data_IF_781754460206
#
_entry.id   IF_781754460206
#
_cell.length_a   1.000
_cell.length_b   1.000
_cell.length_c   1.000
_cell.angle_alpha   90.00
_cell.angle_beta   90.00
_cell.angle_gamma   90.00
#
_symmetry.space_group_name_H-M   'P 1'
#
loop_
_entity.id
_entity.type
_entity.pdbx_description
1 polymer ?
#
# COMPACT_ATOMS: atom_id res chain seq x y z
N UNK A 1 -28.41 18.59 -44.83
CA UNK A 1 -28.40 20.51 -44.98
C UNK A 1 -26.77 20.59 -44.77
N UNK A 2 -26.05 21.69 -45.12
CA UNK A 2 -25.02 22.38 -45.32
C UNK A 2 -24.22 22.52 -43.74
N UNK A 3 -23.07 22.20 -43.40
CA UNK A 3 -21.66 22.75 -43.65
C UNK A 3 -21.04 23.97 -43.16
N UNK A 4 -19.93 24.08 -43.29
CA UNK A 4 -19.11 25.25 -42.57
C UNK A 4 -18.86 25.52 -41.28
N UNK A 5 -17.32 26.01 -40.83
CA UNK A 5 -15.89 25.79 -40.85
C UNK A 5 -15.62 27.02 -40.27
N UNK A 6 -13.73 26.34 -40.07
CA UNK A 6 -13.20 27.95 -39.35
C UNK A 6 -13.59 28.95 -38.20
N UNK A 7 -12.13 29.34 -37.54
CA UNK A 7 -10.88 29.56 -37.94
C UNK A 7 -9.84 29.96 -36.65
N UNK A 8 -8.74 29.59 -36.57
CA UNK A 8 -7.67 30.18 -36.06
C UNK A 8 -7.26 30.70 -34.95
N UNK A 9 -6.55 30.62 -33.51
CA UNK A 9 -5.30 31.38 -33.43
C UNK A 9 -4.91 32.79 -32.81
N UNK A 10 -4.54 32.79 -31.96
CA UNK A 10 -3.70 33.94 -31.36
C UNK A 10 -2.59 33.72 -30.08
N UNK A 11 -1.36 33.70 -30.13
CA UNK A 11 -0.71 34.35 -29.05
C UNK A 11 0.37 35.77 -29.40
N UNK A 12 0.90 36.88 -28.08
CA UNK A 12 2.27 36.25 -28.43
C UNK A 12 2.53 37.00 -27.00
N UNK A 13 3.96 36.49 -27.12
CA UNK A 13 5.37 37.49 -26.11
C UNK A 13 4.77 38.09 -25.20
N UNK A 14 5.97 38.71 -24.48
CA UNK A 14 7.27 38.23 -23.94
C UNK A 14 8.11 39.46 -22.59
N UNK A 15 8.90 38.93 -22.27
CA UNK A 15 10.44 39.63 -21.55
C UNK A 15 10.72 38.86 -20.42
N UNK A 16 12.12 38.72 -20.72
CA UNK A 16 13.60 39.63 -20.72
C UNK A 16 14.12 39.99 -19.12
N UNK A 17 14.92 39.61 -18.65
CA UNK A 17 15.90 39.99 -18.53
C UNK A 17 16.91 38.92 -17.97
N UNK A 18 18.69 38.56 -17.99
CA UNK A 18 19.64 39.10 -18.13
C UNK A 18 20.14 39.79 -16.40
N UNK A 19 21.17 39.39 -16.24
CA UNK A 19 22.88 39.01 -16.25
C UNK A 19 23.39 38.11 -15.22
N UNK A 20 24.62 38.08 -15.24
CA UNK A 20 26.19 38.06 -16.10
C UNK A 20 26.89 36.65 -16.10
N UNK A 21 28.72 37.37 -16.42
CA UNK A 21 29.38 35.93 -15.88
C UNK A 21 30.27 36.52 -15.51
N UNK A 22 31.10 36.32 -14.96
CA UNK A 22 32.25 36.87 -14.30
C UNK A 22 33.65 35.18 -14.42
N UNK A 23 34.25 35.15 -14.52
CA UNK A 23 35.25 34.03 -14.23
C UNK A 23 37.00 34.13 -14.27
N UNK A 24 37.70 33.30 -13.34
CA UNK A 24 38.99 33.21 -13.07
C UNK A 24 40.11 34.48 -13.24
N UNK A 25 41.00 34.16 -11.83
CA UNK A 25 42.16 33.62 -12.16
C UNK A 25 42.66 33.01 -11.50
N UNK A 26 43.89 32.55 -11.50
CA UNK A 26 44.65 31.11 -10.15
C UNK A 26 46.05 31.51 -10.77
N UNK A 27 46.74 31.33 -9.66
CA UNK A 27 48.35 30.98 -9.38
C UNK A 27 48.62 31.62 -7.82
N UNK A 28 49.36 30.24 -7.08
CA UNK A 28 50.65 29.33 -7.26
C UNK A 28 51.80 30.15 -7.17
N UNK A 29 52.22 29.16 -5.62
CA UNK A 29 53.70 28.95 -5.22
C UNK A 29 54.43 29.77 -4.32
N UNK A 30 54.91 28.45 -3.41
CA UNK A 30 55.97 28.68 -2.48
C UNK A 30 56.22 29.61 -1.45
N UNK A 31 57.00 29.50 0.34
CA UNK A 31 57.21 28.34 0.33
C UNK A 31 58.41 28.78 1.81
N UNK A 32 58.22 27.90 2.80
CA UNK A 32 59.03 28.16 4.06
C UNK A 32 58.56 28.06 5.69
N UNK A 33 58.61 27.43 6.46
CA UNK A 33 59.65 27.26 7.21
C UNK A 33 59.98 28.47 8.32
N UNK A 34 59.72 28.09 9.43
CA UNK A 34 60.00 26.83 10.42
C UNK A 34 60.04 27.33 11.94
N UNK A 35 59.76 26.90 13.22
CA UNK A 35 59.74 26.40 14.57
C UNK A 35 59.77 27.79 15.37
N UNK A 36 58.91 27.66 16.29
CA UNK A 36 58.97 28.54 17.71
C UNK A 36 57.85 27.78 19.20
N UNK A 37 58.27 27.53 19.92
CA UNK A 37 57.41 27.13 21.15
C UNK A 37 56.63 28.46 21.81
N UNK A 38 55.76 28.19 23.13
CA UNK A 38 55.56 27.51 23.94
C UNK A 38 54.30 27.80 24.69
N UNK A 39 53.08 27.41 24.90
CA UNK A 39 52.93 27.07 26.13
C UNK A 39 51.25 26.92 26.32
N UNK A 40 50.55 25.66 26.94
CA UNK A 40 50.05 24.66 27.88
C UNK A 40 48.83 25.73 28.28
N UNK A 41 47.66 25.07 28.16
CA UNK A 41 46.54 26.03 28.88
C UNK A 41 45.24 25.10 28.62
N UNK A 42 44.80 24.30 27.67
CA UNK A 42 43.55 24.15 27.54
C UNK A 42 42.63 22.97 27.73
N UNK A 43 43.58 21.86 28.11
CA UNK A 43 43.50 20.58 27.77
C UNK A 43 42.27 19.94 28.65
N UNK A 44 42.22 20.65 30.14
CA UNK A 44 41.14 20.03 30.77
C UNK A 44 39.95 20.05 30.71
N UNK A 45 39.40 21.32 30.39
CA UNK A 45 37.95 21.51 30.28
C UNK A 45 37.11 21.24 28.91
N UNK A 46 38.15 20.65 27.96
CA UNK A 46 37.56 19.47 27.18
C UNK A 46 37.46 18.10 27.10
N UNK A 47 38.12 17.55 28.41
CA UNK A 47 37.92 16.43 28.67
C UNK A 47 36.42 16.08 29.41
N UNK A 48 36.11 16.72 29.83
CA UNK A 48 34.62 16.71 30.67
C UNK A 48 33.17 17.21 29.69
N UNK A 49 33.90 17.96 28.55
CA UNK A 49 32.34 18.00 27.85
C UNK A 49 32.41 16.40 27.09
N UNK A 50 33.42 16.11 26.76
CA UNK A 50 34.17 14.79 25.76
C UNK A 50 33.14 13.96 26.13
N UNK A 51 32.95 13.34 27.66
CA UNK A 51 32.19 12.62 28.25
C UNK A 51 31.03 12.48 28.87
N UNK A 52 30.57 13.36 28.42
CA UNK A 52 28.75 14.04 28.80
C UNK A 52 28.31 13.77 27.42
N UNK A 53 29.14 14.32 26.32
CA UNK A 53 28.61 14.04 25.12
C UNK A 53 28.40 12.40 24.90
N UNK A 54 29.75 11.56 24.88
CA UNK A 54 29.44 10.42 24.86
C UNK A 54 28.54 9.82 25.69
N UNK A 55 28.41 9.94 26.80
CA UNK A 55 27.30 9.66 27.94
C UNK A 55 25.99 9.45 27.04
N UNK A 56 25.82 10.62 26.21
CA UNK A 56 24.36 11.25 26.00
C UNK A 56 24.07 10.49 24.78
N UNK A 57 25.39 10.56 23.88
CA UNK A 57 24.95 9.58 22.58
C UNK A 57 24.98 7.82 22.64
N UNK A 58 25.25 7.22 23.75
CA UNK A 58 25.33 5.80 24.43
C UNK A 58 23.69 5.91 24.70
N UNK A 59 22.90 7.01 25.60
CA UNK A 59 21.85 7.22 26.19
C UNK A 59 20.59 7.03 24.19
N UNK A 60 21.03 8.24 23.97
CA UNK A 60 20.69 8.12 22.50
C UNK A 60 20.54 7.01 21.51
N UNK A 61 21.50 6.09 21.84
CA UNK A 61 21.56 5.12 20.76
C UNK A 61 20.63 4.00 21.61
N UNK A 62 20.37 3.83 23.20
CA UNK A 62 19.66 3.18 23.89
C UNK A 62 18.34 3.39 23.80
N UNK A 63 18.05 4.80 23.72
CA UNK A 63 16.49 5.36 23.43
C UNK A 63 16.00 4.57 22.32
N UNK A 64 17.04 4.36 21.10
CA UNK A 64 16.63 4.27 19.66
C UNK A 64 16.15 2.43 19.63
N UNK A 65 17.22 1.81 20.63
CA UNK A 65 16.40 0.84 21.09
C UNK A 65 15.60 0.20 21.47
N UNK A 66 14.51 1.24 22.18
CA UNK A 66 13.52 1.09 23.43
C UNK A 66 11.75 1.65 22.98
N UNK A 67 12.19 2.52 22.17
CA UNK A 67 10.71 2.46 21.14
C UNK A 67 10.55 1.55 20.98
N UNK A 68 9.57 1.07 20.67
CA UNK A 68 9.29 -0.47 19.63
C UNK A 68 8.62 0.26 18.90
N UNK A 69 9.28 1.23 17.62
CA UNK A 69 8.89 1.45 16.50
C UNK A 69 7.41 0.34 16.34
N UNK A 70 6.38 1.07 16.26
CA UNK A 70 5.02 0.14 16.00
C UNK A 70 5.30 0.26 14.08
N UNK A 71 5.73 -1.31 13.99
CA UNK A 71 5.84 -1.89 12.30
C UNK A 71 4.36 -1.34 11.91
N UNK A 72 4.57 -0.29 11.41
CA UNK A 72 3.33 0.33 11.35
C UNK A 72 2.90 -0.68 10.15
N UNK A 73 1.95 -1.25 10.23
CA UNK A 73 1.30 -2.96 9.76
C UNK A 73 0.94 -2.24 8.25
N UNK A 74 1.23 -3.16 7.36
CA UNK A 74 0.75 -2.21 5.70
C UNK A 74 -0.18 -2.29 5.66
N UNK A 75 -0.81 -0.98 5.74
CA UNK A 75 -2.11 -0.57 4.98
C UNK A 75 -2.29 -1.09 3.57
N UNK A 76 -3.16 -1.57 3.56
CA UNK A 76 -3.55 -1.88 1.74
C UNK A 76 -4.99 -1.09 1.76
N UNK A 77 -5.12 -0.80 0.87
CA UNK A 77 -6.55 -0.68 0.23
C UNK A 77 -7.13 -1.80 -0.21
N UNK A 78 -8.29 -2.12 0.02
CA UNK A 78 -9.33 -3.46 -0.08
C UNK A 78 -10.35 -3.29 -0.81
N UNK A 79 -10.92 -3.83 -2.05
CA UNK A 79 -11.89 -3.81 -3.09
C UNK A 79 -12.71 -4.82 -2.75
N UNK A 80 -13.80 -4.69 -2.30
CA UNK A 80 -14.97 -6.15 -3.18
C UNK A 80 -15.87 -5.73 -3.91
N UNK A 81 -16.16 -6.45 -5.43
CA UNK A 81 -16.83 -5.74 -5.91
C UNK A 81 -17.11 -6.88 -6.90
N UNK A 82 -18.36 -6.81 -7.53
CA UNK A 82 -18.96 -8.07 -8.33
C UNK A 82 -20.42 -7.27 -8.81
N UNK A 83 -20.89 -8.51 -10.33
CA UNK A 83 -22.55 -7.87 -10.70
C UNK A 83 -23.33 -8.19 -10.11
N UNK A 84 -24.28 -7.66 -9.85
CA UNK A 84 -25.17 -8.23 -9.03
C UNK A 84 -25.95 -9.37 -8.64
N UNK A 85 -25.60 -9.75 -9.92
CA UNK A 85 -25.85 -11.68 -10.19
C UNK A 85 -24.75 -12.58 -10.31
N UNK A 86 -23.94 -11.89 -10.41
CA UNK A 86 -22.23 -12.93 -10.34
C UNK A 86 -21.36 -13.31 -8.98
N UNK A 87 -20.37 -13.48 -9.32
CA UNK A 87 -19.29 -13.44 -8.41
C UNK A 87 -19.00 -12.26 -7.50
N UNK A 88 -17.97 -11.82 -6.43
CA UNK A 88 -17.17 -12.18 -5.70
C UNK A 88 -16.08 -11.60 -5.78
N UNK A 89 -15.04 -10.33 -6.19
CA UNK A 89 -13.78 -10.34 -6.49
C UNK A 89 -13.19 -9.25 -5.35
N UNK A 90 -12.26 -10.15 -4.72
CA UNK A 90 -11.41 -9.54 -3.76
C UNK A 90 -10.03 -9.28 -4.13
N UNK A 91 -9.83 -7.64 -4.47
CA UNK A 91 -8.58 -7.03 -4.80
C UNK A 91 -7.57 -6.74 -3.41
N UNK A 92 -6.61 -6.71 -3.22
CA UNK A 92 -5.73 -6.34 -2.14
C UNK A 92 -4.93 -5.49 -2.98
N UNK A 93 -4.91 -3.86 -2.92
CA UNK A 93 -3.57 -2.78 -3.64
C UNK A 93 -3.13 -2.44 -2.66
N UNK A 94 -1.58 -2.07 -2.93
CA UNK A 94 -0.77 -1.34 -1.98
C UNK A 94 -0.52 0.20 -1.93
N UNK A 95 -1.13 0.48 -3.43
CA UNK A 95 -1.08 1.91 -3.66
C UNK A 95 -2.96 1.76 -4.36
N UNK A 96 -3.26 2.46 -4.37
CA UNK A 96 -5.05 2.58 -5.45
C UNK A 96 -4.67 2.80 -6.52
N UNK A 97 -3.41 2.99 -7.15
CA UNK A 97 -3.01 2.97 -8.79
C UNK A 97 -2.17 1.78 -9.13
N UNK A 98 -1.76 1.26 -7.87
CA UNK A 98 -0.67 0.11 -8.57
C UNK A 98 -1.58 -1.16 -8.96
N UNK A 99 -1.22 -2.42 -9.35
CA UNK A 99 -1.98 -3.55 -9.26
C UNK A 99 -2.09 -4.16 -7.97
N UNK A 100 -3.41 -4.70 -7.91
CA UNK A 100 -3.41 -6.09 -6.88
C UNK A 100 -2.13 -6.57 -6.38
N UNK A 101 -1.88 -6.85 -5.25
CA UNK A 101 -0.74 -7.67 -5.01
C UNK A 101 -1.49 -8.94 -4.66
N UNK A 102 -2.71 -9.18 -4.75
CA UNK A 102 -3.81 -10.37 -5.21
C UNK A 102 -4.96 -9.97 -4.82
N UNK A 103 -5.56 -10.76 -6.36
CA UNK A 103 -6.95 -10.65 -7.02
C UNK A 103 -7.66 -12.21 -7.04
N UNK A 104 -8.45 -12.15 -5.78
CA UNK A 104 -9.48 -13.54 -5.81
C UNK A 104 -10.59 -13.34 -6.11
N UNK A 105 -11.24 -14.27 -7.17
CA UNK A 105 -12.46 -14.29 -7.11
C UNK A 105 -13.11 -15.94 -6.49
N UNK A 106 -14.31 -15.51 -5.63
CA UNK A 106 -15.18 -16.22 -4.70
C UNK A 106 -16.25 -16.88 -5.75
N UNK A 107 -16.43 -18.11 -5.63
CA UNK A 107 -17.86 -18.53 -6.28
C UNK A 107 -19.03 -18.11 -5.55
N UNK A 108 -18.94 -17.60 -4.41
CA UNK A 108 -20.00 -16.75 -3.66
C UNK A 108 -20.59 -15.73 -4.70
N UNK A 109 -21.88 -15.81 -4.59
CA UNK A 109 -22.39 -15.09 -5.60
C UNK A 109 -22.64 -13.96 -3.99
N UNK A 110 -22.22 -12.36 -5.09
CA UNK A 110 -22.44 -10.96 -4.65
C UNK A 110 -23.08 -10.68 -3.33
N UNK A 111 -24.47 -10.75 -4.39
CA UNK A 111 -25.93 -11.10 -2.91
C UNK A 111 -25.74 -11.70 -1.79
N UNK A 112 -25.11 -12.86 -1.89
CA UNK A 112 -24.58 -13.58 -0.95
C UNK A 112 -24.11 -12.82 0.45
N UNK A 113 -22.60 -12.26 0.08
CA UNK A 113 -21.70 -11.36 0.56
C UNK A 113 -22.30 -10.62 1.01
N UNK A 114 -23.08 -9.50 0.41
CA UNK A 114 -23.74 -8.22 0.78
C UNK A 114 -24.99 -8.80 2.06
N UNK A 115 -25.64 -9.50 2.06
CA UNK A 115 -26.70 -10.07 3.46
C UNK A 115 -25.43 -10.57 4.60
N UNK A 116 -24.28 -10.92 4.05
CA UNK A 116 -23.74 -11.30 5.43
C UNK A 116 -22.93 -10.19 6.51
N UNK A 117 -22.84 -9.14 5.15
CA UNK A 117 -22.06 -7.92 5.38
C UNK A 117 -23.17 -6.86 6.13
N UNK A 118 -24.56 -7.25 5.55
CA UNK A 118 -25.50 -6.34 6.82
C UNK A 118 -26.26 -6.91 7.59
N UNK A 119 -25.44 -8.07 8.11
CA UNK A 119 -25.97 -8.78 9.42
C UNK A 119 -24.38 -8.14 10.50
N UNK A 120 -23.78 -7.58 10.30
CA UNK A 120 -22.48 -6.32 11.12
C UNK A 120 -21.32 -6.87 10.78
N UNK A 121 -21.02 -8.24 10.82
CA UNK A 121 -19.97 -9.32 10.74
C UNK A 121 -19.71 -10.27 9.62
N UNK A 122 -19.01 -9.77 8.58
CA UNK A 122 -18.14 -10.71 7.68
C UNK A 122 -16.83 -11.21 7.93
N UNK A 123 -16.84 -12.35 7.73
CA UNK A 123 -15.33 -13.20 7.89
C UNK A 123 -15.19 -14.44 6.87
N UNK A 124 -13.99 -13.37 6.02
CA UNK A 124 -13.57 -14.40 5.07
C UNK A 124 -12.95 -15.34 5.55
N UNK A 125 -12.37 -16.87 5.29
CA UNK A 125 -11.39 -17.29 5.43
C UNK A 125 -11.02 -18.03 3.85
N UNK A 126 -10.18 -18.15 3.63
CA UNK A 126 -9.61 -19.08 2.40
C UNK A 126 -8.08 -19.80 2.72
N UNK A 127 -8.62 -21.43 2.51
CA UNK A 127 -7.91 -22.03 2.88
C UNK A 127 -7.13 -22.72 1.76
N UNK A 128 -6.18 -23.09 1.69
CA UNK A 128 -5.06 -24.26 0.42
C UNK A 128 -4.33 -24.98 1.81
N UNK A 129 -4.26 -26.19 1.06
CA UNK A 129 -3.70 -27.25 1.74
C UNK A 129 -2.06 -27.31 1.56
N UNK A 130 -1.41 -27.89 2.73
CA UNK A 130 0.42 -27.76 2.47
C UNK A 130 0.65 -28.80 1.14
N UNK A 131 1.18 -28.38 0.37
CA UNK A 131 1.88 -29.46 -0.21
C UNK A 131 2.90 -29.84 0.25
N UNK A 132 3.42 -31.23 -0.09
CA UNK A 132 4.78 -31.79 0.32
C UNK A 132 5.71 -31.45 -0.28
N UNK A 133 7.26 -30.54 0.77
CA UNK A 133 8.25 -29.98 0.54
C UNK A 133 9.15 -30.23 -0.52
N UNK A 134 9.19 -31.40 -1.13
CA UNK A 134 9.55 -32.34 -1.67
C UNK A 134 10.83 -31.81 -3.17
N UNK A 135 10.00 -30.90 -3.40
CA UNK A 135 10.68 -30.29 -4.87
C UNK A 135 10.44 -29.17 -5.31
N UNK A 136 9.54 -28.22 -5.13
CA UNK A 136 8.52 -26.86 -5.24
C UNK A 136 9.10 -25.91 -4.18
N UNK A 137 9.80 -24.53 -4.59
CA UNK A 137 9.95 -23.65 -3.52
C UNK A 137 8.93 -22.55 -2.78
N UNK A 138 7.99 -22.74 -2.27
CA UNK A 138 6.64 -22.36 -1.27
C UNK A 138 6.87 -20.93 -1.78
N UNK A 139 5.70 -21.08 -2.37
CA UNK A 139 4.80 -19.93 -3.20
C UNK A 139 4.12 -19.37 -2.24
N UNK A 140 4.20 -18.22 -2.38
CA UNK A 140 4.11 -16.57 -1.42
C UNK A 140 2.71 -17.04 -1.30
N UNK A 141 2.10 -16.44 -0.26
CA UNK A 141 0.52 -17.05 0.60
C UNK A 141 -0.59 -16.30 -0.46
N UNK A 142 -0.25 -15.27 -0.65
CA UNK A 142 -0.72 -14.28 -1.84
C UNK A 142 -0.82 -14.61 -3.56
N UNK A 143 0.18 -15.62 -3.59
CA UNK A 143 0.19 -16.55 -5.14
C UNK A 143 -0.35 -17.54 -5.31
N UNK A 144 -1.07 -18.65 -4.24
CA UNK A 144 -1.41 -19.38 -4.17
C UNK A 144 -2.85 -19.09 -5.02
N UNK A 145 -3.02 -20.57 -6.09
CA UNK A 145 -3.94 -20.43 -7.09
C UNK A 145 -5.34 -20.84 -6.90
N UNK A 146 -6.02 -21.47 -5.95
CA UNK A 146 -6.58 -21.83 -5.32
C UNK A 146 -6.58 -22.48 -4.16
N UNK A 147 -8.65 -21.66 -3.87
CA UNK A 147 -8.19 -22.03 -2.04
C UNK A 147 -10.00 -22.50 -2.04
N UNK A 148 -10.27 -23.31 -0.64
CA UNK A 148 -11.00 -23.53 -0.18
C UNK A 148 -11.79 -21.99 0.33
N UNK A 149 -13.09 -21.22 0.44
CA UNK A 149 -13.59 -20.08 1.07
C UNK A 149 -14.96 -20.62 1.86
N UNK A 150 -14.51 -19.40 2.62
CA UNK A 150 -15.58 -20.05 4.06
C UNK A 150 -16.03 -18.67 4.20
N UNK A 151 -17.64 -17.99 4.55
CA UNK A 151 -18.02 -17.08 5.16
C UNK A 151 -18.61 -17.14 6.72
N UNK A 152 -17.96 -16.81 7.51
CA UNK A 152 -18.95 -16.38 8.66
C UNK A 152 -18.93 -17.87 8.98
N UNK A 153 -17.57 -18.98 8.75
CA UNK A 153 -17.30 -20.63 9.41
C UNK A 153 -17.91 -21.25 8.62
N UNK A 154 -18.85 -20.82 7.51
CA UNK A 154 -19.55 -21.87 6.74
C UNK A 154 -19.05 -22.14 5.11
N UNK A 155 -18.57 -23.23 4.62
CA UNK A 155 -18.22 -23.34 3.72
C UNK A 155 -18.88 -22.70 2.43
N UNK A 156 -18.57 -21.71 1.78
CA UNK A 156 -18.82 -20.84 0.42
C UNK A 156 -18.94 -21.55 -0.90
N UNK A 157 -17.77 -21.61 -1.07
CA UNK A 157 -17.35 -22.85 -2.43
C UNK A 157 -15.58 -22.88 -2.27
N UNK A 158 -15.60 -22.53 -3.59
CA UNK A 158 -13.68 -22.14 -4.02
C UNK A 158 -13.28 -20.96 -4.20
N UNK A 159 -12.33 -20.41 -4.05
CA UNK A 159 -12.08 -19.06 -4.53
C UNK A 159 -10.41 -19.09 -5.19
N UNK A 160 -10.45 -18.23 -6.06
CA UNK A 160 -9.38 -18.49 -7.67
C UNK A 160 -8.60 -17.43 -7.55
N UNK A 161 -7.36 -16.92 -7.44
CA UNK A 161 -6.30 -16.28 -7.81
C UNK A 161 -6.91 -15.92 -9.15
N UNK A 162 -6.36 -14.75 -10.00
CA UNK A 162 -6.81 -14.53 -10.66
C UNK A 162 -5.69 -13.12 -11.66
N UNK A 163 -5.33 -13.06 -12.35
CA UNK A 163 -4.33 -11.88 -12.86
C UNK A 163 -6.00 -10.87 -13.12
N UNK A 164 -5.41 -9.15 -12.84
CA UNK A 164 -6.04 -8.12 -13.17
C UNK A 164 -6.10 -7.63 -14.83
N UNK A 165 -7.16 -8.44 -15.29
CA UNK A 165 -7.59 -7.69 -16.67
C UNK A 165 -8.21 -6.66 -17.15
N UNK A 166 -8.57 -6.15 -18.21
CA UNK A 166 -9.04 -4.60 -18.42
C UNK A 166 -10.42 -4.90 -17.45
N UNK A 167 -11.41 -5.51 -17.34
CA UNK A 167 -12.61 -5.37 -17.09
C UNK A 167 -12.06 -5.10 -15.68
N UNK A 168 -11.47 -5.54 -14.33
CA UNK A 168 -10.89 -5.41 -13.57
C UNK A 168 -10.55 -3.84 -13.28
N UNK A 169 -9.23 -3.62 -14.18
CA UNK A 169 -8.46 -2.30 -14.19
C UNK A 169 -9.86 -1.12 -14.65
N UNK A 170 -10.82 -1.02 -14.89
CA UNK A 170 -11.98 -0.45 -15.67
C UNK A 170 -12.92 -0.20 -13.93
N UNK A 171 -13.20 -1.33 -13.06
CA UNK A 171 -13.30 -0.96 -11.66
C UNK A 171 -12.86 -0.18 -10.91
N UNK A 172 -11.47 -1.30 -10.59
CA UNK A 172 -10.77 -0.52 -9.89
C UNK A 172 -10.19 1.14 -10.19
N UNK A 173 -10.24 1.61 -11.09
CA UNK A 173 -9.67 3.02 -11.65
C UNK A 173 -10.90 3.85 -11.11
N UNK A 174 -12.29 3.39 -11.82
CA UNK A 174 -12.82 4.00 -11.55
C UNK A 174 -13.71 4.49 -9.67
N UNK A 175 -12.94 3.23 -8.90
CA UNK A 175 -12.79 3.56 -7.75
C UNK A 175 -11.34 4.19 -6.86
N UNK A 176 -10.54 4.65 -7.62
CA UNK A 176 -9.13 5.14 -7.88
C UNK A 176 -9.68 6.41 -6.28
N UNK A 177 -10.78 6.88 -6.86
CA UNK A 177 -11.04 8.22 -5.68
C UNK A 177 -12.04 7.81 -4.60
N UNK A 178 -12.20 6.62 -4.22
CA UNK A 178 -12.88 6.18 -3.29
C UNK A 178 -11.78 5.84 -2.16
N UNK A 179 -11.35 6.75 -1.19
CA UNK A 179 -10.99 6.14 0.01
C UNK A 179 -11.78 5.24 0.83
N UNK A 180 -12.84 5.04 1.38
CA UNK A 180 -13.95 4.55 2.02
C UNK A 180 -15.05 4.30 1.54
N UNK A 181 -16.25 3.06 1.65
CA UNK A 181 -17.31 3.14 1.28
C UNK A 181 -17.80 2.04 0.77
N UNK A 182 -19.14 2.13 0.64
CA UNK A 182 -19.87 1.33 -0.60
C UNK A 182 -20.92 1.78 -1.56
N UNK A 183 -21.26 0.99 -2.99
CA UNK A 183 -21.57 1.62 -3.81
C UNK A 183 -22.01 0.92 -4.50
N UNK A 184 -22.50 1.59 -6.25
CA UNK A 184 -22.73 0.85 -7.10
C UNK A 184 -21.85 1.70 -8.05
N UNK A 185 -21.33 0.83 -9.33
CA UNK A 185 -21.25 2.01 -10.57
C UNK A 185 -21.74 0.97 -11.79
N UNK A 186 -22.53 2.04 -12.44
CA UNK A 186 -23.31 1.02 -13.89
C UNK A 186 -21.90 0.69 -14.51
N UNK A 187 -22.65 -0.55 -14.76
CA UNK A 187 -22.31 -2.02 -15.46
C UNK A 187 -22.15 -1.95 -17.18
N UNK A 188 -21.83 -2.06 -17.60
CA UNK A 188 -21.62 -2.62 -19.08
C UNK A 188 -23.09 -3.68 -19.40
N UNK A 189 -24.14 -3.16 -19.73
CA UNK A 189 -25.42 -4.30 -20.51
C UNK A 189 -24.53 -5.33 -21.46
N UNK A 190 -24.76 -6.75 -21.15
CA UNK A 190 -26.52 -7.36 -20.14
C UNK A 190 -26.18 -7.56 -18.55
N UNK A 191 -24.66 -7.86 -18.36
CA UNK A 191 -24.27 -7.93 -16.84
C UNK A 191 -24.40 -7.13 -15.33
N UNK A 192 -25.38 -6.25 -15.94
CA UNK A 192 -25.61 -5.14 -14.99
C UNK A 192 -25.11 -4.38 -14.25
N UNK A 193 -25.29 -4.05 -13.17
CA UNK A 193 -24.70 -2.72 -12.29
C UNK A 193 -23.53 -3.55 -11.28
N UNK A 194 -22.27 -3.41 -11.23
CA UNK A 194 -21.21 -3.72 -10.19
C UNK A 194 -21.37 -2.90 -8.57
N UNK A 195 -21.55 -4.14 -8.25
CA UNK A 195 -21.60 -3.72 -6.52
C UNK A 195 -20.34 -3.47 -6.32
N UNK A 196 -19.98 -2.43 -5.17
CA UNK A 196 -18.87 -2.51 -4.62
C UNK A 196 -18.72 -1.95 -2.83
N UNK A 197 -17.66 -2.19 -2.12
CA UNK A 197 -17.19 -1.94 -1.13
C UNK A 197 -15.71 -1.55 -1.27
N UNK A 198 -15.08 -0.75 -0.67
CA UNK A 198 -13.98 -0.26 -0.75
C UNK A 198 -13.55 0.17 0.91
N UNK A 199 -12.17 -0.16 1.58
CA UNK A 199 -11.89 0.15 2.46
C UNK A 199 -10.41 0.28 2.69
N UNK A 200 -10.18 0.68 3.72
CA UNK A 200 -8.66 0.21 4.58
C UNK A 200 -8.45 -0.61 4.62
N UNK A 201 -7.12 -1.28 4.90
CA UNK A 201 -7.22 -2.85 5.85
C UNK A 201 -5.77 -2.60 6.21
N UNK A 202 -5.62 -3.37 7.50
CA UNK A 202 -4.21 -3.62 8.58
C UNK A 202 -4.31 -4.91 8.33
N UNK A 203 -2.76 -5.38 7.09
CA UNK A 203 -1.67 -6.63 6.73
C UNK A 203 -1.20 -6.80 7.97
N UNK A 204 -1.90 -7.87 8.85
CA UNK A 204 -0.82 -8.79 9.68
C UNK A 204 -0.72 -10.07 9.06
N UNK A 205 0.60 -10.52 8.83
CA UNK A 205 1.24 -11.82 9.03
C UNK A 205 1.58 -12.33 10.16
N UNK A 206 1.09 -13.50 9.98
CA UNK A 206 1.05 -14.40 11.55
C UNK A 206 2.38 -15.14 10.77
N UNK A 207 2.35 -16.31 9.80
CA UNK A 207 3.32 -16.90 9.82
C UNK A 207 3.47 -16.90 7.69
N UNK A 208 4.41 -17.73 7.81
CA UNK A 208 4.49 -18.04 5.81
C UNK A 208 3.39 -19.01 5.42
N UNK A 209 2.36 -19.44 6.51
CA UNK A 209 1.33 -19.92 6.16
C UNK A 209 -0.28 -19.44 6.50
N UNK A 210 0.14 -17.96 7.27
CA UNK A 210 -1.21 -17.51 7.90
C UNK A 210 -0.54 -15.79 7.59
N UNK A 211 -2.33 -15.51 7.28
CA UNK A 211 -2.03 -14.06 6.83
C UNK A 211 -3.43 -13.65 7.10
N UNK A 212 -3.52 -12.37 7.56
CA UNK A 212 -5.03 -11.56 8.14
C UNK A 212 -5.10 -10.48 7.54
N UNK A 213 -5.95 -9.74 7.15
CA UNK A 213 -6.58 -8.37 6.56
C UNK A 213 -7.90 -7.91 7.59
N UNK A 214 -7.37 -6.94 8.22
CA UNK A 214 -8.66 -6.49 9.64
C UNK A 214 -9.01 -5.28 8.70
N UNK A 215 -10.45 -4.85 8.55
CA UNK A 215 -11.15 -3.37 8.24
C UNK A 215 -10.54 -2.31 9.33
N UNK A 216 -9.77 -1.30 8.73
CA UNK A 216 -9.79 -0.44 9.69
C UNK A 216 -11.02 0.46 9.74
N UNK A 217 -12.07 1.14 10.34
CA UNK A 217 -13.01 1.79 10.44
C UNK A 217 -12.37 2.99 11.23
N UNK A 218 -12.58 4.55 10.38
CA UNK A 218 -12.39 5.53 10.86
C UNK A 218 -12.96 6.34 12.16
N UNK A 219 -14.21 5.64 12.40
CA UNK A 219 -14.92 6.18 12.76
C UNK A 219 -15.26 4.91 14.36
N UNK A 220 -14.40 4.45 14.71
CA UNK A 220 -14.20 3.71 15.56
C UNK A 220 -15.62 2.15 15.52
N UNK A 221 -16.72 1.83 14.97
CA UNK A 221 -17.33 1.14 15.32
C UNK A 221 -18.75 0.99 14.67
N UNK A 222 -18.94 2.35 13.32
CA UNK A 222 -20.31 2.66 13.04
C UNK A 222 -20.14 1.66 11.44
N UNK A 223 -19.55 0.44 11.28
CA UNK A 223 -19.56 0.09 10.02
C UNK A 223 -19.68 -1.37 10.18
N UNK A 224 -19.80 -2.37 8.91
CA UNK A 224 -20.05 -3.90 9.00
C UNK A 224 -18.19 -4.55 9.55
N UNK A 225 -17.84 -5.09 10.61
CA UNK A 225 -16.73 -5.71 10.85
C UNK A 225 -16.25 -6.90 9.30
N UNK A 226 -15.72 -6.40 8.52
CA UNK A 226 -14.83 -7.03 7.32
C UNK A 226 -13.57 -7.69 7.71
N UNK A 227 -13.27 -8.88 7.65
CA UNK A 227 -11.87 -9.29 7.93
C UNK A 227 -11.73 -10.60 6.86
N UNK A 228 -10.32 -10.59 6.30
CA UNK A 228 -9.92 -12.07 5.38
C UNK A 228 -9.29 -12.24 6.18
N UNK A 229 -9.19 -13.91 5.78
CA UNK A 229 -7.66 -14.65 6.49
C UNK A 229 -7.25 -15.49 5.43
N UNK A 230 -6.07 -15.40 5.02
CA UNK A 230 -5.45 -16.89 4.28
C UNK A 230 -4.67 -17.81 5.05
N UNK A 231 -5.10 -18.90 4.90
CA UNK A 231 -4.33 -19.86 5.66
C UNK A 231 -3.88 -20.73 4.57
N UNK A 232 -2.83 -21.57 5.19
CA UNK A 232 -1.99 -22.54 4.70
C UNK A 232 -2.64 -23.63 5.47
N UNK A 233 -3.34 -24.99 5.82
CA UNK A 233 -3.24 -25.94 6.86
C UNK A 233 -2.53 -27.32 6.10
#
# INVERSE_FOLDING_TARGET
MKTIMARTSHDPSSSSSSSSSSKIPFQRIRKGSDQGERMVGDEEAKKKASSAAEAVSRLRSVLTAAIPARWSRPVLTGTLFGHRRGHVNLAFQVDARSSPAVLVELATPTSTLVREMASGLARIALECERKEEKTTARTSLLEEPLWRAYCNGRKCGYAVRRECGPADWKVLRALEPVSMGAGVLPGDDPDGDIMYMRARFERVVGSKDSEAFYMINPDGNTGPELSVYLLRV
#
